data_IF_966783055933
#
_entry.id   IF_966783055933
#
_cell.length_a   1.000
_cell.length_b   1.000
_cell.length_c   1.000
_cell.angle_alpha   90.00
_cell.angle_beta   90.00
_cell.angle_gamma   90.00
#
_symmetry.space_group_name_H-M   'P 1'
#
loop_
_entity.id
_entity.type
_entity.pdbx_description
1 polymer ?
#
# COMPACT_ATOMS: atom_id res chain seq x y z
N UNK A 1 28.76 3.49 13.79
CA UNK A 1 27.69 2.45 13.78
C UNK A 1 27.45 1.93 12.36
N UNK A 2 27.69 0.63 12.11
CA UNK A 2 27.13 0.53 10.70
C UNK A 2 25.77 0.47 9.92
N UNK A 3 25.42 1.47 8.94
CA UNK A 3 24.23 1.39 8.60
C UNK A 3 24.40 -0.17 7.03
N UNK A 4 23.43 -0.51 7.64
CA UNK A 4 23.16 -1.92 6.64
C UNK A 4 23.47 -1.30 5.28
N UNK A 5 24.18 -1.70 4.33
CA UNK A 5 24.36 -1.34 3.17
C UNK A 5 23.37 -1.64 1.75
N UNK A 6 23.28 -1.73 0.90
CA UNK A 6 22.96 -2.15 -0.21
C UNK A 6 23.44 -3.87 -0.23
N UNK A 7 25.07 -4.17 0.00
CA UNK A 7 25.01 -5.48 -0.13
C UNK A 7 24.62 -6.46 1.29
N UNK A 8 24.60 -5.82 2.47
CA UNK A 8 23.81 -6.88 3.31
C UNK A 8 22.47 -7.46 3.29
N UNK A 9 21.82 -6.03 2.61
CA UNK A 9 20.06 -6.35 1.82
C UNK A 9 19.75 -7.43 0.78
N UNK A 10 20.95 -7.82 -0.12
CA UNK A 10 20.93 -8.55 -1.18
C UNK A 10 21.24 -9.84 -0.65
N UNK A 11 21.99 -9.81 0.41
CA UNK A 11 22.63 -11.25 1.07
C UNK A 11 21.51 -11.60 1.72
N UNK A 12 20.31 -10.97 2.20
CA UNK A 12 19.49 -11.38 3.37
C UNK A 12 18.17 -11.55 2.27
N UNK A 13 18.11 -11.26 1.08
CA UNK A 13 17.47 -11.41 0.23
C UNK A 13 17.39 -12.32 -0.79
N UNK A 14 18.85 -12.85 -0.93
CA UNK A 14 18.83 -14.43 -0.84
C UNK A 14 18.56 -15.03 -0.20
N UNK A 15 18.84 -15.18 1.17
CA UNK A 15 18.74 -15.90 1.77
C UNK A 15 17.47 -16.07 2.09
N UNK A 16 16.12 -15.06 2.25
CA UNK A 16 14.41 -15.31 1.84
C UNK A 16 14.10 -16.22 0.95
N UNK A 17 14.85 -15.55 -0.67
CA UNK A 17 14.55 -16.02 -1.74
C UNK A 17 14.85 -18.13 -1.87
N UNK A 18 15.71 -18.36 -1.48
CA UNK A 18 16.17 -19.85 -1.12
C UNK A 18 15.26 -20.59 -0.01
N UNK A 19 14.83 -19.73 0.85
CA UNK A 19 13.90 -20.39 1.68
C UNK A 19 12.33 -20.09 1.53
N UNK A 20 12.16 -19.48 0.58
CA UNK A 20 10.52 -19.33 0.35
C UNK A 20 10.50 -19.72 -1.45
N UNK A 21 11.45 -19.42 -2.00
CA UNK A 21 11.68 -19.65 -3.13
C UNK A 21 11.63 -17.93 -4.30
N UNK A 22 12.34 -17.94 -5.23
CA UNK A 22 11.88 -17.02 -5.83
C UNK A 22 10.62 -16.60 -6.66
N UNK A 23 9.57 -17.73 -6.85
CA UNK A 23 8.65 -17.63 -7.53
C UNK A 23 7.21 -17.14 -6.03
N UNK A 24 7.81 -16.92 -4.90
CA UNK A 24 7.11 -16.30 -3.98
C UNK A 24 6.66 -15.21 -3.32
N UNK A 25 8.00 -14.61 -3.68
CA UNK A 25 8.05 -13.35 -3.59
C UNK A 25 6.82 -12.35 -4.55
N UNK A 26 6.88 -12.28 -5.93
CA UNK A 26 6.16 -12.30 -6.77
C UNK A 26 4.72 -12.24 -6.52
N UNK A 27 4.44 -13.71 -5.99
CA UNK A 27 2.77 -14.36 -5.86
C UNK A 27 2.48 -13.12 -4.55
N UNK A 28 3.52 -13.34 -3.37
CA UNK A 28 2.99 -12.40 -2.18
C UNK A 28 2.90 -11.29 -2.45
N UNK A 29 3.72 -10.70 -3.07
CA UNK A 29 3.80 -9.04 -3.90
C UNK A 29 2.05 -8.87 -4.43
N UNK A 30 2.08 -9.49 -5.03
CA UNK A 30 0.92 -9.36 -6.01
C UNK A 30 -0.38 -9.61 -5.07
N UNK A 31 -0.57 -10.51 -4.22
CA UNK A 31 -1.58 -10.35 -3.51
C UNK A 31 -1.69 -9.07 -2.32
N UNK A 32 -1.11 -8.90 -1.76
CA UNK A 32 -0.31 -7.44 -1.19
C UNK A 32 -1.09 -6.04 -2.33
N UNK A 33 -0.44 -6.19 -3.03
CA UNK A 33 -0.86 -5.04 -4.23
C UNK A 33 -2.66 -5.01 -4.59
N UNK A 34 -2.76 -5.93 -4.68
CA UNK A 34 -3.99 -5.76 -4.52
C UNK A 34 -4.74 -5.65 -3.31
N UNK A 35 -4.70 -6.32 -2.95
CA UNK A 35 -5.73 -5.93 -1.23
C UNK A 35 -5.04 -4.73 -0.79
N UNK A 36 -4.14 -4.02 -1.23
CA UNK A 36 -3.77 -2.35 -0.80
C UNK A 36 -4.26 -1.58 -1.64
N UNK A 37 -4.71 -1.87 -3.15
CA UNK A 37 -5.41 -0.97 -3.80
C UNK A 37 -6.78 -0.90 -3.69
N UNK A 38 -7.37 -2.14 -3.31
CA UNK A 38 -8.87 -2.17 -2.72
C UNK A 38 -9.14 -1.59 -1.56
N UNK A 39 -8.44 -1.68 -0.72
CA UNK A 39 -8.47 -0.49 0.83
C UNK A 39 -8.31 0.33 0.53
N UNK A 40 -7.15 1.30 -0.68
CA UNK A 40 -7.27 2.25 -1.26
C UNK A 40 -8.41 2.67 -1.67
N UNK A 41 -9.08 2.20 -2.43
CA UNK A 41 -10.35 2.54 -3.22
C UNK A 41 -11.43 2.70 -2.12
N UNK A 42 -11.85 1.73 -1.25
CA UNK A 42 -12.63 1.91 -0.41
C UNK A 42 -12.75 3.10 0.46
N UNK A 43 -11.34 2.92 0.81
CA UNK A 43 -11.25 4.09 1.44
C UNK A 43 -10.94 5.54 0.68
N UNK A 44 -11.16 5.42 -0.55
CA UNK A 44 -11.35 7.11 -1.35
C UNK A 44 -12.83 6.92 -1.35
N UNK A 45 -13.55 5.96 -1.95
CA UNK A 45 -15.42 6.15 -2.34
C UNK A 45 -15.89 6.32 -0.66
N UNK A 46 -15.60 6.07 0.36
CA UNK A 46 -15.65 6.13 1.71
C UNK A 46 -15.61 7.98 2.33
N UNK A 47 -14.46 8.48 1.74
CA UNK A 47 -13.73 10.23 1.70
C UNK A 47 -14.86 10.66 0.72
N UNK A 48 -15.19 10.02 -0.29
CA UNK A 48 -16.24 10.67 -1.39
C UNK A 48 -17.33 10.93 -0.79
N UNK A 49 -18.41 10.02 -0.46
CA UNK A 49 -19.52 9.66 -0.12
C UNK A 49 -20.00 10.60 1.26
N UNK A 50 -18.64 10.64 2.33
CA UNK A 50 -18.69 11.65 3.28
C UNK A 50 -19.05 12.80 2.95
N UNK A 51 -17.88 13.48 1.64
CA UNK A 51 -17.92 14.64 1.48
C UNK A 51 -19.27 15.02 0.94
N UNK A 52 -19.93 14.48 0.25
CA UNK A 52 -21.18 14.39 -0.89
C UNK A 52 -22.68 14.29 0.53
N UNK A 53 -22.43 13.73 1.83
CA UNK A 53 -23.25 13.94 2.71
C UNK A 53 -22.79 15.19 3.86
N UNK A 54 -21.85 15.75 3.38
CA UNK A 54 -21.86 16.79 4.36
C UNK A 54 -22.79 18.11 3.51
N UNK A 55 -23.68 19.12 4.52
CA UNK A 55 -24.02 19.70 3.96
C UNK A 55 -23.27 20.89 3.22
N UNK A 56 -23.43 21.01 1.44
CA UNK A 56 -23.04 21.97 1.25
C UNK A 56 -24.47 23.63 2.10
N UNK A 57 -24.06 24.27 3.03
CA UNK A 57 -24.42 25.11 3.88
C UNK A 57 -23.22 25.87 3.30
N UNK A 58 -23.14 27.23 2.48
CA UNK A 58 -23.01 28.56 2.23
C UNK A 58 -22.88 29.09 1.14
N UNK A 59 -23.87 28.85 0.13
CA UNK A 59 -23.85 30.05 -1.34
C UNK A 59 -24.94 31.07 -0.74
N UNK A 60 -25.09 32.00 0.66
CA UNK A 60 -26.16 32.67 0.62
C UNK A 60 -25.45 34.05 0.50
N UNK A 61 -24.74 34.21 -0.55
CA UNK A 61 -24.93 35.42 -1.34
C UNK A 61 -25.37 36.90 -0.40
N UNK A 62 -25.17 37.62 0.14
CA UNK A 62 -25.16 39.34 0.27
C UNK A 62 -25.03 39.75 -1.74
#
# INVERSE_FOLDING_TARGET
MGQIGMPELIVILLVVIILFGAKKLPEIGSALGKAIREFKKAGKDIQDDVKDAAPKDDERKP
#
